data_IF_564866107746
#
_entry.id   IF_564866107746
#
_cell.length_a   1.000
_cell.length_b   1.000
_cell.length_c   1.000
_cell.angle_alpha   90.00
_cell.angle_beta   90.00
_cell.angle_gamma   90.00
#
_symmetry.space_group_name_H-M   'P 1'
#
loop_
_entity.id
_entity.type
_entity.pdbx_description
1 polymer ?
#
# COMPACT_ATOMS: atom_id res chain seq x y z
N UNK A 1 -31.19 1.76 -18.25
CA UNK A 1 -29.85 1.71 -18.09
C UNK A 1 -29.40 3.10 -17.06
N UNK A 2 -29.17 3.16 -15.97
CA UNK A 2 -28.60 3.57 -14.64
C UNK A 2 -27.57 4.63 -15.37
N UNK A 3 -27.51 5.56 -15.38
CA UNK A 3 -26.59 7.04 -15.36
C UNK A 3 -25.05 6.29 -14.83
N UNK A 4 -24.44 5.95 -15.43
CA UNK A 4 -23.03 5.66 -15.02
C UNK A 4 -23.05 7.12 -14.15
N UNK A 5 -22.18 7.82 -12.73
CA UNK A 5 -22.35 9.28 -12.03
C UNK A 5 -20.68 8.89 -12.45
N UNK A 6 -20.39 10.07 -13.00
CA UNK A 6 -18.64 10.36 -12.98
C UNK A 6 -18.19 11.31 -11.50
N UNK A 7 -17.00 10.22 -11.18
CA UNK A 7 -16.46 11.09 -9.83
C UNK A 7 -15.89 12.23 -10.51
N UNK A 8 -15.67 13.53 -9.11
CA UNK A 8 -15.32 14.69 -9.66
C UNK A 8 -13.68 14.66 -10.15
N UNK A 9 -12.96 13.70 -9.28
CA UNK A 9 -11.42 12.95 -9.75
C UNK A 9 -11.45 12.56 -11.28
N UNK A 10 -12.31 12.45 -12.11
CA UNK A 10 -12.27 12.34 -13.79
C UNK A 10 -11.31 13.84 -14.25
N UNK A 11 -10.82 15.03 -13.60
CA UNK A 11 -10.07 15.62 -13.62
C UNK A 11 -8.47 15.60 -13.77
N UNK A 12 -7.99 14.80 -13.20
CA UNK A 12 -6.86 13.82 -12.87
C UNK A 12 -6.65 13.01 -14.84
N UNK A 13 -7.66 12.31 -14.91
CA UNK A 13 -7.49 11.39 -16.02
C UNK A 13 -7.86 12.09 -17.33
N UNK A 14 -8.63 13.20 -17.40
CA UNK A 14 -8.63 14.58 -18.18
C UNK A 14 -7.21 14.97 -18.83
N UNK A 15 -6.85 15.54 -17.07
CA UNK A 15 -5.08 16.12 -17.35
C UNK A 15 -4.58 15.03 -17.90
N UNK A 16 -4.22 13.76 -17.22
CA UNK A 16 -3.09 13.03 -17.81
C UNK A 16 -3.41 13.14 -19.59
N UNK A 17 -4.92 12.53 -20.37
CA UNK A 17 -4.95 12.86 -21.59
C UNK A 17 -4.01 13.68 -22.69
N UNK A 18 -4.16 15.09 -21.54
CA UNK A 18 -3.48 16.14 -22.67
C UNK A 18 -2.39 16.58 -22.01
N UNK A 19 -1.52 15.59 -21.31
CA UNK A 19 -0.65 15.79 -20.80
C UNK A 19 0.08 16.97 -19.82
N UNK A 20 -0.81 17.54 -18.98
CA UNK A 20 -0.92 18.43 -18.33
C UNK A 20 0.03 18.11 -17.12
N UNK A 21 1.25 18.98 -17.19
CA UNK A 21 2.23 18.96 -16.08
C UNK A 21 1.66 19.37 -14.73
N UNK A 22 0.85 20.28 -14.33
CA UNK A 22 0.35 20.57 -13.27
C UNK A 22 -0.17 19.17 -12.37
N UNK A 23 -0.91 18.81 -13.28
CA UNK A 23 -1.78 17.72 -12.56
C UNK A 23 -0.69 16.49 -12.75
N UNK A 24 0.09 16.34 -13.61
CA UNK A 24 1.21 15.14 -13.18
C UNK A 24 1.60 15.50 -11.47
N UNK A 25 2.24 16.61 -11.90
CA UNK A 25 2.70 16.99 -10.44
C UNK A 25 1.95 17.17 -9.39
N UNK A 26 0.68 17.17 -9.43
CA UNK A 26 -0.14 16.61 -8.35
C UNK A 26 -0.31 15.42 -7.96
N UNK A 27 -0.61 14.81 -8.69
CA UNK A 27 -0.58 13.20 -8.69
C UNK A 27 0.79 12.92 -7.94
N UNK A 28 1.93 13.19 -8.55
CA UNK A 28 3.35 12.88 -7.96
C UNK A 28 3.42 13.00 -6.17
N UNK A 29 2.61 14.60 -6.11
CA UNK A 29 3.25 14.91 -4.76
C UNK A 29 2.07 14.62 -3.62
N UNK A 30 0.56 14.09 -4.16
CA UNK A 30 -0.49 13.77 -3.46
C UNK A 30 -0.51 12.46 -3.51
N UNK A 31 -0.21 11.71 -4.30
CA UNK A 31 -1.03 9.89 -4.00
C UNK A 31 0.52 9.23 -4.09
N UNK A 32 1.95 9.61 -4.87
CA UNK A 32 3.05 8.59 -4.91
C UNK A 32 3.16 8.60 -3.61
N UNK A 33 3.08 9.21 -2.96
CA UNK A 33 4.25 8.84 -0.91
C UNK A 33 3.13 7.86 -0.39
N UNK A 34 2.03 7.56 -0.69
CA UNK A 34 1.10 6.40 -0.02
C UNK A 34 1.56 5.34 -0.61
N UNK A 35 1.58 4.96 -2.01
CA UNK A 35 2.34 3.63 -3.05
C UNK A 35 3.75 3.25 -2.29
N UNK A 36 4.57 4.41 -2.44
CA UNK A 36 6.15 4.25 -1.66
C UNK A 36 6.03 3.79 -0.51
N UNK A 37 5.29 3.98 0.37
CA UNK A 37 4.93 3.75 1.96
C UNK A 37 4.76 2.37 1.70
N UNK A 38 3.58 1.95 1.18
CA UNK A 38 3.00 0.66 0.88
C UNK A 38 3.80 -0.29 0.41
N UNK A 39 4.54 -0.18 -0.48
CA UNK A 39 5.84 -1.01 -1.30
C UNK A 39 7.08 -1.29 -0.50
N UNK A 40 7.32 -0.52 0.66
CA UNK A 40 8.27 -0.56 1.47
C UNK A 40 7.98 -0.96 2.79
N UNK A 41 6.67 -1.16 3.01
CA UNK A 41 6.57 -2.41 4.27
C UNK A 41 6.35 -3.15 3.88
N UNK A 42 6.10 -3.56 2.16
CA UNK A 42 5.66 -5.05 1.75
C UNK A 42 6.80 -5.86 0.98
N UNK A 43 8.06 -5.12 1.56
CA UNK A 43 9.13 -6.46 1.25
C UNK A 43 9.74 -5.50 -0.49
N UNK A 44 9.44 -4.38 -0.51
CA UNK A 44 10.17 -3.62 -1.44
C UNK A 44 11.02 -2.90 -1.30
N UNK A 45 11.60 -1.89 -2.20
CA UNK A 45 12.53 -0.72 -1.82
C UNK A 45 11.66 0.52 -3.11
N UNK A 46 12.46 1.61 -2.54
CA UNK A 46 12.25 3.02 -3.09
C UNK A 46 12.46 2.90 -4.64
N UNK A 47 13.11 2.11 -5.63
CA UNK A 47 13.25 2.31 -6.82
C UNK A 47 12.37 1.07 -7.35
N UNK A 48 11.58 0.29 -6.94
CA UNK A 48 10.89 -0.82 -7.10
C UNK A 48 9.41 -0.17 -7.24
N UNK A 49 8.98 0.88 -5.96
CA UNK A 49 8.10 1.61 -6.01
C UNK A 49 8.24 2.77 -6.60
N UNK A 50 9.33 3.37 -7.71
CA UNK A 50 8.99 4.06 -8.63
C UNK A 50 8.55 3.65 -9.74
N UNK A 51 9.36 2.63 -9.79
CA UNK A 51 9.39 1.55 -11.43
C UNK A 51 7.50 1.67 -11.32
N UNK A 52 6.74 0.70 -10.39
CA UNK A 52 5.69 0.63 -10.94
C UNK A 52 4.77 1.73 -10.54
N UNK A 53 4.87 2.81 -10.23
CA UNK A 53 4.28 4.01 -10.04
C UNK A 53 4.19 4.40 -11.11
N UNK A 54 5.33 4.60 -12.26
CA UNK A 54 5.57 5.26 -13.55
C UNK A 54 4.95 4.23 -14.37
N UNK A 55 5.11 2.82 -14.71
CA UNK A 55 4.61 1.74 -15.24
C UNK A 55 2.67 2.02 -15.22
N UNK A 56 2.17 2.23 -14.12
CA UNK A 56 0.89 2.50 -13.37
C UNK A 56 0.45 4.08 -14.51
N UNK A 57 1.53 4.83 -14.42
CA UNK A 57 1.07 6.35 -14.92
C UNK A 57 0.96 6.54 -16.25
N UNK A 58 2.25 5.01 -16.92
CA UNK A 58 2.00 5.19 -18.06
C UNK A 58 0.59 4.30 -18.80
N UNK A 59 0.12 3.63 -18.06
CA UNK A 59 -0.59 2.67 -18.29
C UNK A 59 -2.42 3.46 -18.34
N UNK A 60 -2.10 4.38 -16.81
CA UNK A 60 -3.44 5.38 -16.82
C UNK A 60 -3.35 6.77 -18.07
N UNK A 61 -2.10 6.85 -18.63
CA UNK A 61 -2.05 8.15 -19.90
C UNK A 61 -2.96 7.01 -20.90
N UNK A 62 -2.55 6.56 -21.59
CA UNK A 62 -2.49 5.23 -22.88
C UNK A 62 -4.30 5.22 -22.48
N UNK A 63 -5.05 5.00 -21.05
CA UNK A 63 -6.20 4.46 -21.19
C UNK A 63 -6.82 6.33 -20.94
N UNK A 64 -6.49 7.23 -20.74
CA UNK A 64 -7.02 8.52 -20.45
C UNK A 64 -7.24 9.14 -21.93
N UNK A 65 -5.96 8.68 -22.80
CA UNK A 65 -6.04 9.13 -24.33
C UNK A 65 -6.63 8.75 -25.30
N UNK A 66 -6.92 7.10 -24.81
CA UNK A 66 -7.98 6.29 -25.78
C UNK A 66 -9.48 6.58 -25.48
N UNK A 67 -9.50 7.88 -24.68
CA UNK A 67 -11.10 7.88 -23.83
C UNK A 67 -11.73 6.29 -23.56
N UNK A 68 -11.45 5.38 -23.19
CA UNK A 68 -11.39 4.38 -22.54
C UNK A 68 -12.02 4.10 -20.69
N UNK A 69 -11.14 5.01 -19.96
CA UNK A 69 -11.26 5.31 -18.54
C UNK A 69 -12.23 6.42 -17.73
N UNK A 70 -13.10 6.03 -16.94
CA UNK A 70 -14.09 6.90 -16.43
C UNK A 70 -14.30 6.54 -15.29
N UNK A 71 -13.96 7.49 -14.33
CA UNK A 71 -13.63 7.34 -12.38
C UNK A 71 -15.11 7.40 -12.56
N UNK A 72 -15.35 6.28 -10.94
CA UNK A 72 -16.78 6.40 -10.71
C UNK A 72 -16.41 6.00 -9.06
N UNK A 73 -14.79 6.26 -8.90
CA UNK A 73 -14.03 6.09 -7.46
C UNK A 73 -13.44 7.30 -7.46
N UNK A 74 -12.92 7.87 -6.12
CA UNK A 74 -11.86 8.46 -5.88
C UNK A 74 -10.57 8.36 -6.74
N UNK A 75 -9.62 9.12 -7.39
CA UNK A 75 -8.83 8.61 -7.99
C UNK A 75 -7.27 8.05 -7.19
N UNK A 76 -7.53 8.86 -5.77
CA UNK A 76 -6.67 7.97 -4.54
C UNK A 76 -6.65 6.75 -4.75
N UNK A 77 -8.24 6.09 -4.49
CA UNK A 77 -8.00 4.29 -4.32
C UNK A 77 -7.99 3.76 -5.89
N UNK A 78 -8.45 4.59 -6.67
CA UNK A 78 -8.29 3.46 -7.94
C UNK A 78 -6.51 3.40 -8.18
N UNK A 79 -5.84 4.88 -8.16
CA UNK A 79 -4.38 4.60 -8.55
C UNK A 79 -3.73 3.83 -7.49
N UNK A 80 -3.86 3.80 -6.14
CA UNK A 80 -3.37 2.79 -5.44
C UNK A 80 -3.57 1.15 -5.43
N UNK A 81 -4.90 1.49 -5.86
CA UNK A 81 -5.15 -0.24 -6.01
C UNK A 81 -4.69 -0.59 -7.22
N UNK A 82 -4.20 -0.13 -8.35
CA UNK A 82 -3.53 -0.29 -9.69
C UNK A 82 -1.78 -0.54 -9.28
N UNK A 83 -1.24 0.23 -8.40
CA UNK A 83 0.13 -0.22 -7.55
C UNK A 83 -0.20 -1.16 -7.00
N UNK A 84 -0.71 -1.41 -6.01
CA UNK A 84 -0.96 -2.71 -4.94
C UNK A 84 -1.16 -3.84 -6.04
N UNK A 85 -1.92 -4.04 -6.96
CA UNK A 85 -2.02 -5.19 -7.51
C UNK A 85 -0.88 -5.34 -8.27
N UNK A 86 0.07 -4.51 -9.12
CA UNK A 86 1.23 -4.83 -9.76
C UNK A 86 2.15 -5.47 -8.89
N UNK A 87 2.30 -4.22 -7.63
CA UNK A 87 2.89 -4.75 -6.42
C UNK A 87 3.15 -6.35 -6.39
N UNK A 88 1.45 -6.51 -6.16
CA UNK A 88 1.92 -8.22 -5.54
C UNK A 88 1.88 -9.00 -6.91
N UNK A 89 1.86 -8.51 -8.39
CA UNK A 89 1.97 -9.57 -9.19
C UNK A 89 3.37 -9.63 -8.89
N UNK A 90 4.31 -9.10 -9.19
CA UNK A 90 5.67 -8.90 -8.76
C UNK A 90 6.32 -9.64 -7.84
N UNK A 91 5.44 -9.55 -6.50
CA UNK A 91 6.05 -10.41 -5.42
C UNK A 91 5.65 -12.31 -6.10
N UNK A 92 4.94 -11.73 -6.26
CA UNK A 92 4.09 -13.97 -6.92
C UNK A 92 5.41 -13.95 -7.87
N UNK A 93 5.74 -13.31 -8.96
CA UNK A 93 6.52 -13.66 -10.30
C UNK A 93 8.15 -13.56 -9.21
N UNK A 94 8.48 -13.24 -8.70
CA UNK A 94 9.73 -13.32 -7.64
C UNK A 94 9.37 -14.85 -6.80
N UNK A 95 8.37 -14.99 -6.41
CA UNK A 95 8.30 -16.07 -5.28
C UNK A 95 8.33 -16.99 -5.51
N UNK A 96 7.28 -17.29 -7.64
CA UNK A 96 7.36 -18.24 -8.09
C UNK A 96 7.87 -18.77 -9.70
N UNK A 97 9.87 -18.59 -8.94
CA UNK A 97 10.17 -19.15 -10.67
C UNK A 97 10.01 -20.55 -11.17
N UNK A 98 8.83 -20.82 -11.29
CA UNK A 98 8.41 -21.99 -11.91
C UNK A 98 6.94 -21.64 -12.43
N UNK A 99 6.39 -20.87 -12.97
CA UNK A 99 5.19 -21.09 -13.13
C UNK A 99 4.90 -20.07 -13.81
N UNK A 100 4.72 -19.67 -15.30
CA UNK A 100 4.72 -18.80 -16.07
C UNK A 100 2.39 -18.03 -16.13
N UNK A 101 2.75 -17.01 -15.76
CA UNK A 101 1.22 -16.42 -15.32
C UNK A 101 1.04 -15.24 -16.43
N UNK A 102 -0.13 -15.49 -17.25
CA UNK A 102 -0.38 -14.49 -17.91
C UNK A 102 -0.72 -13.38 -17.69
N UNK A 103 0.15 -12.19 -17.58
CA UNK A 103 -0.24 -10.93 -17.39
C UNK A 103 -1.67 -9.92 -18.43
N UNK A 104 -2.78 -10.79 -17.06
CA UNK A 104 -3.80 -9.68 -17.61
C UNK A 104 -4.01 -8.49 -16.58
N UNK A 105 -3.57 -7.66 -16.82
CA UNK A 105 -3.41 -6.07 -16.59
C UNK A 105 -4.84 -5.32 -17.21
N UNK A 106 -5.34 -6.28 -18.28
CA UNK A 106 -6.67 -5.56 -18.86
C UNK A 106 -7.89 -5.85 -18.37
N UNK A 107 -8.55 -6.97 -17.54
CA UNK A 107 -9.39 -6.72 -16.95
C UNK A 107 -9.57 -6.22 -16.23
N UNK A 108 -9.82 -4.93 -15.24
CA UNK A 108 -10.44 -4.56 -14.64
C UNK A 108 -11.86 -4.00 -14.13
N UNK A 109 -12.39 -5.44 -14.46
CA UNK A 109 -14.11 -5.03 -14.24
C UNK A 109 -14.60 -5.03 -12.84
N UNK A 110 -13.81 -4.93 -12.12
CA UNK A 110 -14.32 -4.69 -10.42
C UNK A 110 -15.10 -3.56 -10.23
N UNK A 111 -16.19 -3.58 -9.86
CA UNK A 111 -16.87 -2.38 -9.81
C UNK A 111 -16.14 -0.88 -8.85
N UNK A 112 -16.45 0.08 -9.14
CA UNK A 112 -15.54 0.90 -8.29
C UNK A 112 -16.35 1.19 -7.25
N UNK A 113 -17.15 0.95 -6.62
CA UNK A 113 -17.23 0.39 -5.54
C UNK A 113 -16.00 -0.56 -4.63
N UNK A 114 -15.80 -1.74 -4.80
CA UNK A 114 -15.44 -2.86 -4.44
C UNK A 114 -13.70 -1.55 -4.27
N UNK A 115 -13.28 -1.31 -5.36
CA UNK A 115 -12.22 -0.31 -5.02
C UNK A 115 -12.22 0.54 -3.72
N UNK A 116 -12.96 1.08 -3.73
CA UNK A 116 -12.85 2.05 -2.78
C UNK A 116 -13.08 1.39 -1.25
N UNK A 117 -14.16 0.87 -0.80
CA UNK A 117 -13.77 -0.40 -0.12
C UNK A 117 -12.46 -1.12 0.51
N UNK A 118 -11.99 -1.53 -0.39
CA UNK A 118 -11.04 -2.08 -0.44
C UNK A 118 -9.75 -0.95 0.14
N UNK A 119 -9.59 -0.37 -0.15
CA UNK A 119 -9.10 1.54 -0.01
C UNK A 119 -8.99 1.94 1.51
N UNK A 120 -10.40 1.87 1.86
CA UNK A 120 -11.10 2.62 3.12
C UNK A 120 -10.62 1.17 4.28
N UNK A 121 -11.02 0.04 4.00
CA UNK A 121 -10.55 -1.23 4.77
C UNK A 121 -9.10 -1.00 4.97
N UNK A 122 -7.63 -0.70 4.29
CA UNK A 122 -6.37 -0.72 3.87
C UNK A 122 -6.33 0.57 4.56
N UNK A 123 -6.80 1.89 4.46
CA UNK A 123 -6.73 2.91 5.37
C UNK A 123 -7.39 2.62 6.97
N UNK A 124 -8.25 2.22 7.19
CA UNK A 124 -8.60 2.05 8.66
C UNK A 124 -7.61 0.98 9.19
N UNK A 125 -7.12 -0.63 8.24
CA UNK A 125 -6.11 -1.18 9.08
C UNK A 125 -4.75 -0.46 9.37
N UNK A 126 -4.73 0.59 9.02
CA UNK A 126 -3.45 0.92 8.47
C UNK A 126 -3.13 1.94 9.89
N UNK A 127 -4.64 2.57 10.34
CA UNK A 127 -4.97 3.42 11.39
C UNK A 127 -4.83 3.37 12.39
N UNK A 128 -5.87 1.95 12.89
CA UNK A 128 -5.95 0.83 13.83
C UNK A 128 -4.68 0.60 13.87
N UNK A 129 -3.29 0.01 13.37
CA UNK A 129 -1.83 -0.32 13.65
C UNK A 129 -1.33 0.61 14.28
N UNK A 130 -1.39 2.11 13.64
CA UNK A 130 -0.48 3.35 14.03
C UNK A 130 -0.81 3.46 15.44
N UNK A 131 -2.19 3.58 15.99
CA UNK A 131 -2.69 4.21 17.05
C UNK A 131 -2.00 2.90 18.24
N UNK A 132 -2.03 1.82 17.93
CA UNK A 132 -1.56 0.46 19.05
C UNK A 132 -0.07 0.26 18.48
N UNK A 133 -0.12 1.08 17.90
CA UNK A 133 1.97 0.81 17.53
C UNK A 133 2.36 2.21 18.83
N UNK A 134 1.82 3.37 18.31
CA UNK A 134 1.90 4.50 19.38
C UNK A 134 1.37 4.10 21.09
N UNK A 135 0.97 3.18 21.25
CA UNK A 135 0.48 3.00 22.28
C UNK A 135 1.66 2.07 23.11
N UNK A 136 3.05 1.79 22.25
CA UNK A 136 3.71 0.67 22.81
C UNK A 136 4.88 1.90 23.31
N UNK A 137 5.49 1.21 24.57
CA UNK A 137 6.76 2.09 25.14
C UNK A 137 7.71 2.36 23.98
N UNK A 138 8.42 3.24 24.43
CA UNK A 138 9.27 3.77 23.39
C UNK A 138 10.61 2.54 23.02
N UNK A 139 11.08 1.79 23.99
CA UNK A 139 12.00 1.20 23.65
C UNK A 139 11.16 -0.24 22.81
N UNK A 140 9.79 -0.42 22.95
CA UNK A 140 9.44 -1.49 21.88
C UNK A 140 9.19 -0.91 20.34
N UNK A 141 8.42 0.53 20.63
CA UNK A 141 8.90 1.17 18.91
C UNK A 141 10.24 1.70 18.50
N UNK A 142 11.23 1.34 19.12
CA UNK A 142 12.74 1.32 18.60
C UNK A 142 13.31 -0.07 18.13
N UNK A 143 12.81 -0.74 19.38
CA UNK A 143 13.18 -2.16 18.83
C UNK A 143 12.42 -2.57 17.65
N UNK A 144 11.05 -2.33 17.48
CA UNK A 144 10.42 -3.06 16.01
C UNK A 144 10.93 -2.08 14.95
N UNK A 145 10.70 -0.61 14.58
CA UNK A 145 11.33 0.01 13.65
C UNK A 145 12.75 -0.69 13.30
N UNK A 146 13.69 -0.68 13.80
CA UNK A 146 14.46 -1.35 13.61
C UNK A 146 14.74 -2.55 13.52
N UNK A 147 13.73 -3.64 14.35
CA UNK A 147 13.83 -4.66 13.54
C UNK A 147 12.92 -5.14 11.69
N UNK A 148 12.61 -4.28 11.24
CA UNK A 148 11.62 -4.00 10.39
C UNK A 148 12.43 -3.67 9.33
N UNK A 149 12.98 -2.71 9.76
CA UNK A 149 15.09 -1.70 8.68
C UNK A 149 15.78 -3.03 8.43
N UNK A 150 16.38 -3.47 9.19
CA UNK A 150 17.40 -4.61 9.44
C UNK A 150 17.12 -5.56 9.45
N UNK A 151 17.96 -6.30 8.31
CA UNK A 151 17.74 -7.30 8.02
C UNK A 151 17.92 -8.90 9.50
N UNK A 152 19.54 -8.51 9.81
CA UNK A 152 19.64 -9.33 10.79
C UNK A 152 19.45 -8.50 12.14
N UNK A 153 19.17 -9.19 12.83
CA UNK A 153 18.67 -9.42 14.33
C UNK A 153 20.29 -9.17 15.49
N UNK A 154 20.79 -9.75 14.79
CA UNK A 154 22.80 -9.09 15.34
C UNK A 154 22.99 -8.32 15.70
N UNK A 155 22.75 -7.24 14.25
CA UNK A 155 23.14 -5.83 13.62
C UNK A 155 21.93 -4.72 14.92
N UNK A 156 20.80 -5.68 14.97
CA UNK A 156 19.51 -4.84 15.84
C UNK A 156 20.24 -4.65 17.29
N UNK A 157 20.71 -6.05 17.65
CA UNK A 157 21.27 -6.20 19.38
C UNK A 157 22.81 -5.25 19.15
N UNK A 158 23.47 -4.80 18.29
CA UNK A 158 24.62 -4.19 18.57
C UNK A 158 24.16 -2.52 18.66
N UNK A 159 23.36 -2.18 17.88
CA UNK A 159 22.66 -1.05 17.62
C UNK A 159 21.30 -0.40 18.72
N UNK A 160 21.47 -1.38 19.37
CA UNK A 160 20.37 -1.43 20.29
C UNK A 160 21.40 -1.24 22.25
N UNK A 161 22.41 -1.65 21.80
CA UNK A 161 23.78 -2.41 22.42
C UNK A 161 23.04 -3.35 23.65
N UNK A 162 22.43 -4.41 23.07
CA UNK A 162 21.90 -5.53 24.15
C UNK A 162 22.35 -6.35 23.44
N UNK A 163 21.76 -7.69 24.34
CA UNK A 163 22.03 -8.79 23.78
C UNK A 163 21.28 -9.53 22.82
N UNK A 164 21.77 -10.65 22.05
CA UNK A 164 20.94 -10.89 20.82
C UNK A 164 19.71 -11.57 21.33
N UNK A 165 20.09 -12.69 22.30
CA UNK A 165 18.88 -13.37 23.05
C UNK A 165 17.59 -11.97 23.66
N UNK A 166 18.02 -11.06 24.30
CA UNK A 166 17.08 -9.94 24.42
C UNK A 166 16.38 -9.17 23.60
N UNK A 167 17.05 -9.42 22.49
CA UNK A 167 16.56 -8.75 21.29
C UNK A 167 15.19 -9.36 20.74
N UNK A 168 15.65 -10.68 20.75
CA UNK A 168 14.53 -11.69 20.13
C UNK A 168 13.36 -12.05 20.99
N UNK A 169 13.74 -11.93 22.44
CA UNK A 169 12.35 -12.68 23.57
C UNK A 169 11.64 -10.65 23.42
N UNK A 170 12.60 -9.97 23.63
CA UNK A 170 11.72 -8.31 23.69
C UNK A 170 11.04 -8.56 22.34
N UNK A 171 11.32 -8.55 21.32
CA UNK A 171 10.49 -8.35 20.20
C UNK A 171 9.18 -9.17 19.85
N UNK A 172 9.62 -10.45 20.46
CA UNK A 172 8.30 -11.13 20.43
C UNK A 172 7.17 -10.78 21.49
N UNK A 173 7.79 -10.22 22.71
CA UNK A 173 6.46 -9.55 23.56
C UNK A 173 6.22 -8.40 22.78
N UNK A 174 6.59 -7.61 21.96
CA UNK A 174 6.32 -6.40 21.90
C UNK A 174 5.29 -6.64 20.66
N UNK A 175 5.36 -7.85 19.88
CA UNK A 175 4.57 -8.08 18.54
C UNK A 175 3.37 -8.52 19.38
N UNK A 176 3.92 -9.25 19.97
CA UNK A 176 2.45 -10.37 21.03
C UNK A 176 1.95 -9.22 21.84
N UNK A 177 2.20 -8.47 22.08
CA UNK A 177 1.42 -6.73 22.82
C UNK A 177 0.75 -5.65 21.69
N UNK A 178 0.68 -5.70 20.80
CA UNK A 178 0.63 -4.94 19.88
C UNK A 178 -0.49 -5.89 18.94
N UNK A 179 0.03 -6.87 18.87
CA UNK A 179 -1.04 -8.25 18.16
C UNK A 179 -2.38 -8.31 19.43
N UNK A 180 -2.06 -7.94 20.14
CA UNK A 180 -3.10 -8.86 21.44
C UNK A 180 -4.31 -6.96 21.28
N UNK A 181 -3.50 -6.01 20.97
CA UNK A 181 -4.24 -4.85 21.68
C UNK A 181 -5.00 -4.76 20.08
N UNK A 182 -4.35 -5.06 18.96
CA UNK A 182 -5.35 -4.86 17.57
C UNK A 182 -6.64 -5.64 17.81
N UNK A 183 -6.58 -6.92 18.43
CA UNK A 183 -7.72 -7.85 18.27
C UNK A 183 -8.73 -8.17 19.35
N UNK A 184 -7.90 -6.93 20.38
CA UNK A 184 -9.56 -6.21 21.22
C UNK A 184 -9.69 -5.44 20.88
N UNK A 185 -9.70 -4.84 20.19
CA UNK A 185 -9.98 -3.41 19.46
C UNK A 185 -11.38 -4.29 18.76
N UNK A 186 -12.41 -2.92 19.37
CA UNK A 186 -13.71 -3.38 18.81
C UNK A 186 -13.81 -2.82 17.00
N UNK A 187 -12.74 -2.06 16.71
CA UNK A 187 -12.77 -1.64 15.37
C UNK A 187 -12.19 -2.65 14.44
N UNK A 188 -11.28 -3.91 14.81
CA UNK A 188 -10.86 -4.89 14.37
C UNK A 188 -11.56 -5.75 14.22
N UNK A 189 -12.59 -6.51 15.05
CA UNK A 189 -13.71 -7.15 14.87
C UNK A 189 -14.89 -6.96 13.34
N UNK A 190 -14.90 -5.38 13.12
CA UNK A 190 -16.15 -5.19 11.95
C UNK A 190 -14.80 -5.27 10.72
N UNK A 191 -13.95 -4.87 10.88
CA UNK A 191 -12.41 -5.12 9.87
C UNK A 191 -12.40 -6.65 9.38
N UNK A 192 -12.58 -7.59 10.29
CA UNK A 192 -12.22 -9.02 9.86
C UNK A 192 -13.73 -9.70 9.53
N UNK A 193 -14.86 -9.51 9.76
CA UNK A 193 -16.59 -9.76 9.17
C UNK A 193 -16.45 -8.96 8.06
N UNK A 194 -16.48 -8.54 7.30
CA UNK A 194 -16.44 -8.08 6.09
C UNK A 194 -15.11 -8.60 5.69
#
# INVERSE_FOLDING_TARGET
MGKIKIHPDQKYIEGLAVNNSAIIQEIYKKYVPKVVFYIMNNSGDKDQAQDIVQEIMILLFNQAKANTLQLTCPFDAYFFLLCKRKWLNELKKTSNKGVTITEDVGSINESGLELVEQTEQFDEKQQLFDAMFLKLGDKCQELLKLSFSIKSMEEVAEKLNVTYGYVRKKKSLCIGQLIQWIQENNNFKSLKNN
#
